data_IF_138825476185
#
_entry.id   IF_138825476185
#
_cell.length_a   1.000
_cell.length_b   1.000
_cell.length_c   1.000
_cell.angle_alpha   90.00
_cell.angle_beta   90.00
_cell.angle_gamma   90.00
#
_symmetry.space_group_name_H-M   'P 1'
#
loop_
_entity.id
_entity.type
_entity.pdbx_description
1 polymer ?
#
# COMPACT_ATOMS: atom_id res chain seq x y z
N UNK A 1 35.44 -36.91 27.95
CA UNK A 1 35.55 -35.58 29.00
C UNK A 1 35.83 -34.63 28.19
N UNK A 2 35.00 -34.58 27.43
CA UNK A 2 35.12 -33.10 26.40
C UNK A 2 34.25 -32.13 26.70
N UNK A 3 35.42 -30.97 27.62
CA UNK A 3 35.16 -29.42 27.55
C UNK A 3 33.93 -28.98 27.24
N UNK A 4 33.71 -28.41 28.63
CA UNK A 4 32.15 -27.19 28.59
C UNK A 4 32.57 -26.07 27.84
N UNK A 5 33.53 -25.71 27.53
CA UNK A 5 34.13 -24.59 26.77
C UNK A 5 33.92 -24.42 25.18
N UNK A 6 33.69 -25.48 24.62
CA UNK A 6 33.37 -25.91 23.55
C UNK A 6 32.04 -25.63 22.95
N UNK A 7 31.16 -25.84 23.74
CA UNK A 7 29.73 -25.69 23.56
C UNK A 7 29.34 -24.67 24.06
N UNK A 8 29.75 -24.09 24.75
CA UNK A 8 29.62 -22.49 25.22
C UNK A 8 30.03 -21.84 23.96
N UNK A 9 31.28 -21.90 23.37
CA UNK A 9 32.07 -20.89 22.14
C UNK A 9 31.01 -21.57 20.71
N UNK A 10 30.31 -22.56 20.74
CA UNK A 10 29.10 -22.57 19.72
C UNK A 10 28.00 -22.47 19.82
N UNK A 11 27.62 -21.84 20.82
CA UNK A 11 26.61 -21.38 20.86
C UNK A 11 27.07 -19.72 20.93
N UNK A 12 27.78 -18.73 21.46
CA UNK A 12 28.15 -17.30 21.39
C UNK A 12 28.40 -16.99 20.07
N UNK A 13 29.38 -17.76 19.24
CA UNK A 13 29.37 -18.01 17.37
C UNK A 13 27.71 -17.95 16.97
N UNK A 14 26.88 -18.84 17.33
CA UNK A 14 25.57 -19.48 16.71
C UNK A 14 24.47 -17.90 16.81
N UNK A 15 24.89 -17.13 18.41
CA UNK A 15 23.86 -16.07 18.67
C UNK A 15 24.16 -14.80 18.05
N UNK A 16 25.91 -15.04 17.99
CA UNK A 16 26.30 -13.68 17.00
C UNK A 16 25.96 -13.80 15.72
N UNK A 17 26.24 -14.91 15.03
CA UNK A 17 25.33 -14.90 13.35
C UNK A 17 23.74 -14.99 13.48
N UNK A 18 23.15 -15.62 14.04
CA UNK A 18 22.03 -15.09 14.23
C UNK A 18 21.29 -13.92 14.68
N UNK A 19 22.28 -12.73 15.87
CA UNK A 19 22.37 -11.45 16.14
C UNK A 19 22.37 -10.72 14.70
N UNK A 20 23.58 -11.48 13.96
CA UNK A 20 23.67 -10.05 12.83
C UNK A 20 22.99 -11.03 11.85
N UNK A 21 22.54 -11.93 11.08
CA UNK A 21 21.88 -12.17 10.23
C UNK A 21 20.12 -11.86 10.46
N UNK A 22 19.87 -11.78 11.73
CA UNK A 22 18.59 -10.82 12.40
C UNK A 22 18.46 -9.76 12.24
N UNK A 23 19.45 -8.78 12.46
CA UNK A 23 19.57 -7.43 12.15
C UNK A 23 19.47 -7.15 10.80
N UNK A 24 20.19 -7.87 9.99
CA UNK A 24 20.44 -7.59 8.53
C UNK A 24 18.58 -7.92 7.63
N UNK A 25 18.16 -8.83 8.13
CA UNK A 25 17.07 -9.29 7.80
C UNK A 25 15.86 -9.00 8.06
N UNK A 26 16.04 -8.74 9.29
CA UNK A 26 15.23 -7.95 11.02
C UNK A 26 14.78 -6.38 10.43
N UNK A 27 15.83 -6.14 10.22
CA UNK A 27 15.33 -4.02 9.07
C UNK A 27 14.60 -4.23 8.30
N UNK A 28 14.14 -5.05 7.33
CA UNK A 28 13.38 -4.58 6.57
C UNK A 28 12.39 -5.85 6.61
N UNK A 29 10.82 -4.65 7.61
CA UNK A 29 9.46 -4.82 6.88
C UNK A 29 8.69 -3.88 8.59
N UNK A 30 9.57 -2.92 9.01
CA UNK A 30 8.55 -2.06 9.76
C UNK A 30 8.40 -1.28 8.37
N UNK A 31 7.79 -1.39 7.50
CA UNK A 31 7.30 -0.85 7.37
C UNK A 31 5.69 -0.15 7.68
N UNK A 32 5.84 -0.05 8.98
CA UNK A 32 4.42 1.30 9.56
C UNK A 32 4.67 2.15 8.41
N UNK A 33 3.60 2.35 6.64
CA UNK A 33 2.91 3.65 6.43
C UNK A 33 2.20 3.84 7.59
N UNK A 34 2.14 4.74 8.13
CA UNK A 34 1.66 5.36 8.89
C UNK A 34 0.03 5.79 8.40
N UNK A 35 -0.89 5.51 9.81
CA UNK A 35 -1.77 5.63 9.80
C UNK A 35 -2.12 7.40 9.35
N UNK A 36 -2.20 7.46 8.36
CA UNK A 36 -2.43 9.05 7.63
C UNK A 36 -3.75 9.31 7.87
N UNK A 37 -3.99 9.93 9.41
CA UNK A 37 -4.99 10.66 9.60
C UNK A 37 -4.46 12.09 9.34
N UNK A 38 -4.61 12.07 8.13
CA UNK A 38 -4.25 13.42 6.93
C UNK A 38 -5.91 14.29 7.41
N UNK A 39 -5.71 14.68 8.49
CA UNK A 39 -6.50 16.26 9.25
C UNK A 39 -5.09 17.23 7.75
N UNK A 40 -5.74 17.08 6.97
CA UNK A 40 -4.75 18.25 5.69
C UNK A 40 -5.62 18.67 4.89
N UNK A 41 -6.37 19.85 4.86
CA UNK A 41 -7.47 20.45 4.10
C UNK A 41 -7.69 20.53 2.96
N UNK A 42 -6.45 20.34 1.85
CA UNK A 42 -6.34 20.08 0.62
C UNK A 42 -7.41 18.82 0.26
N UNK A 43 -7.20 17.97 0.63
CA UNK A 43 -8.08 16.33 0.30
C UNK A 43 -9.92 16.68 0.15
N UNK A 44 -10.21 17.77 0.89
CA UNK A 44 -11.46 18.32 0.56
C UNK A 44 -12.35 18.38 -0.71
N UNK A 45 -11.59 18.85 -1.50
CA UNK A 45 -12.15 19.71 -3.20
C UNK A 45 -12.18 18.51 -3.94
N UNK A 46 -11.10 17.35 -3.56
CA UNK A 46 -11.93 16.07 -5.19
C UNK A 46 -12.40 15.24 -4.36
N UNK A 47 -12.64 15.05 -2.71
CA UNK A 47 -13.65 14.53 -2.16
C UNK A 47 -15.09 15.01 -2.51
N UNK A 48 -15.18 16.83 -2.97
CA UNK A 48 -16.25 17.28 -2.86
C UNK A 48 -16.88 16.73 -4.50
N UNK A 49 -16.12 16.66 -5.16
CA UNK A 49 -16.35 16.46 -6.87
C UNK A 49 -16.93 14.97 -6.89
N UNK A 50 -16.14 14.16 -6.25
CA UNK A 50 -16.81 12.92 -6.26
C UNK A 50 -17.86 12.53 -5.26
N UNK A 51 -18.59 13.28 -4.43
CA UNK A 51 -19.99 13.35 -4.21
C UNK A 51 -20.83 13.94 -4.73
N UNK A 52 -20.71 14.76 -6.14
CA UNK A 52 -21.24 15.30 -6.75
C UNK A 52 -22.20 14.83 -7.84
N UNK A 53 -21.02 13.63 -8.21
CA UNK A 53 -21.42 12.64 -9.45
C UNK A 53 -22.57 11.98 -9.47
N UNK A 54 -23.37 12.27 -10.43
CA UNK A 54 -24.72 10.91 -10.65
C UNK A 54 -24.12 9.68 -11.39
N UNK A 55 -24.02 8.74 -10.82
CA UNK A 55 -23.53 7.71 -11.97
C UNK A 55 -24.59 7.25 -12.85
N UNK A 56 -25.52 7.73 -13.00
CA UNK A 56 -26.51 7.48 -14.04
C UNK A 56 -26.62 8.36 -15.10
N UNK A 57 -25.52 9.37 -15.39
CA UNK A 57 -25.08 9.72 -16.56
C UNK A 57 -24.01 9.26 -17.15
N UNK A 58 -23.36 7.90 -16.78
CA UNK A 58 -22.31 7.37 -17.33
C UNK A 58 -22.56 5.79 -17.53
N UNK A 59 -21.65 5.30 -18.30
CA UNK A 59 -22.38 3.82 -18.64
C UNK A 59 -21.46 2.86 -18.19
N UNK A 60 -19.92 3.28 -17.80
CA UNK A 60 -18.44 2.89 -16.85
C UNK A 60 -17.97 3.67 -16.25
N UNK A 61 -17.75 2.43 -14.78
CA UNK A 61 -16.59 3.22 -14.05
C UNK A 61 -15.62 2.24 -14.01
N UNK A 62 -14.34 2.82 -13.43
CA UNK A 62 -12.73 1.95 -13.24
C UNK A 62 -12.23 3.10 -12.31
N UNK A 63 -11.38 2.19 -11.62
CA UNK A 63 -9.99 2.70 -10.54
C UNK A 63 -8.95 2.54 -11.24
N UNK A 64 -8.32 3.42 -11.47
CA UNK A 64 -7.39 3.89 -12.47
C UNK A 64 -6.06 4.23 -11.04
N UNK A 65 -4.83 3.24 -11.07
CA UNK A 65 -3.85 3.50 -9.88
C UNK A 65 -2.95 3.86 -10.83
N UNK A 66 -2.29 4.98 -10.35
CA UNK A 66 -1.03 5.40 -10.99
C UNK A 66 0.11 5.19 -9.40
N UNK A 67 1.30 4.35 -10.34
CA UNK A 67 2.13 3.94 -9.53
C UNK A 67 4.12 4.60 -10.34
N UNK A 68 4.42 5.10 -9.52
CA UNK A 68 5.48 5.92 -9.65
C UNK A 68 6.56 4.65 -9.80
N UNK A 69 7.18 4.66 -11.10
CA UNK A 69 8.12 3.55 -10.83
C UNK A 69 10.16 4.12 -11.09
N UNK A 70 9.91 5.46 -10.73
CA UNK A 70 11.10 6.00 -9.60
C UNK A 70 11.84 5.73 -8.56
N UNK A 71 10.58 5.05 -7.77
CA UNK A 71 10.98 5.02 -6.10
C UNK A 71 11.69 3.40 -6.52
N UNK A 72 11.80 2.98 -7.55
CA UNK A 72 12.91 1.45 -7.40
C UNK A 72 12.02 0.17 -6.36
N UNK A 73 10.44 0.41 -6.66
CA UNK A 73 9.36 -0.72 -6.04
C UNK A 73 9.76 -1.97 -6.71
N UNK A 74 9.55 -3.11 -5.96
CA UNK A 74 9.32 -4.48 -6.29
C UNK A 74 7.98 -4.79 -6.77
N UNK A 75 7.80 -5.75 -8.10
CA UNK A 75 6.62 -6.05 -8.01
C UNK A 75 5.33 -6.31 -6.80
N UNK A 76 5.87 -7.07 -6.16
CA UNK A 76 5.34 -7.00 -4.56
C UNK A 76 5.15 -6.02 -3.96
N UNK A 77 5.93 -4.86 -3.91
CA UNK A 77 5.54 -3.67 -2.99
C UNK A 77 4.44 -2.64 -3.67
N UNK A 78 4.41 -3.17 -5.11
CA UNK A 78 3.31 -2.06 -6.16
C UNK A 78 2.21 -2.97 -5.75
N UNK A 79 2.29 -4.12 -6.21
CA UNK A 79 1.05 -4.73 -5.96
C UNK A 79 0.43 -4.80 -4.39
N UNK A 80 0.70 -4.40 -3.07
CA UNK A 80 0.31 -3.83 -1.65
C UNK A 80 0.07 -2.84 -1.56
N UNK A 81 0.66 -1.95 -2.34
CA UNK A 81 0.35 -0.23 -2.45
C UNK A 81 -0.95 -0.02 -3.38
N UNK A 82 -0.77 -0.89 -4.59
CA UNK A 82 -2.04 -0.63 -5.14
C UNK A 82 -3.28 -1.41 -4.39
N UNK A 83 -3.63 -2.44 -3.77
CA UNK A 83 -4.05 -3.13 -2.44
C UNK A 83 -4.42 -2.45 -1.74
N UNK A 84 -3.93 -1.31 -0.82
CA UNK A 84 -4.17 -0.31 0.18
C UNK A 84 -4.65 0.66 -0.74
N UNK A 85 -4.46 1.66 -1.27
CA UNK A 85 -4.38 2.63 -2.39
C UNK A 85 -6.57 2.42 -2.54
N UNK A 86 -6.76 1.12 -3.30
CA UNK A 86 -8.04 0.50 -3.47
C UNK A 86 -9.03 0.75 -2.38
N UNK A 87 -8.53 -0.02 -1.43
CA UNK A 87 -9.12 -0.02 -0.58
C UNK A 87 -9.52 1.20 0.68
N UNK A 88 -8.49 2.01 0.34
CA UNK A 88 -8.93 3.56 0.75
C UNK A 88 -9.74 4.08 0.00
N UNK A 89 -10.29 4.38 -1.25
CA UNK A 89 -10.87 4.93 -2.29
C UNK A 89 -12.46 4.17 -1.96
N UNK A 90 -12.17 2.93 -1.58
CA UNK A 90 -13.67 2.13 -1.22
C UNK A 90 -13.86 2.70 -0.27
N UNK A 91 -13.35 2.61 1.08
CA UNK A 91 -14.00 2.92 2.05
C UNK A 91 -14.32 4.51 2.25
N UNK A 92 -13.67 5.43 1.49
CA UNK A 92 -13.83 6.76 1.24
C UNK A 92 -15.59 6.59 0.63
N UNK A 93 -15.44 6.13 -0.87
CA UNK A 93 -16.14 6.44 -1.42
C UNK A 93 -17.95 5.44 -0.97
N UNK A 94 -17.56 4.38 -0.09
CA UNK A 94 -18.61 3.43 0.50
C UNK A 94 -19.27 4.76 1.81
N UNK A 95 -18.84 5.85 2.13
CA UNK A 95 -19.19 6.76 2.98
C UNK A 95 -19.49 8.01 2.47
N UNK A 96 -19.43 8.17 1.02
CA UNK A 96 -19.42 9.58 0.67
C UNK A 96 -20.48 9.47 -0.54
N UNK A 97 -20.11 8.64 -1.55
CA UNK A 97 -21.30 8.28 -2.65
C UNK A 97 -21.65 6.78 -2.89
N UNK A 98 -22.11 6.15 -2.11
CA UNK A 98 -22.64 4.32 -2.47
C UNK A 98 -22.89 3.93 -3.69
N UNK A 99 -23.75 5.01 -4.57
CA UNK A 99 -24.43 4.98 -5.29
C UNK A 99 -22.71 4.78 -6.84
N UNK A 100 -21.92 5.61 -5.77
CA UNK A 100 -20.96 5.52 -8.04
C UNK A 100 -20.23 4.52 -7.16
N UNK A 101 -19.93 3.77 -5.98
CA UNK A 101 -19.25 2.36 -5.31
C UNK A 101 -20.32 1.09 -6.42
N UNK A 102 -21.46 1.39 -5.84
CA UNK A 102 -22.38 0.67 -6.89
C UNK A 102 -22.51 0.27 -8.39
N UNK A 103 -22.25 1.40 -8.38
CA UNK A 103 -22.33 1.85 -10.15
C UNK A 103 -20.84 0.59 -10.78
N UNK A 104 -19.36 0.93 -9.62
CA UNK A 104 -18.53 0.32 -10.35
C UNK A 104 -18.48 -1.18 -9.84
N UNK A 105 -18.82 -1.70 -9.44
CA UNK A 105 -19.53 -2.82 -8.65
C UNK A 105 -19.99 -3.84 -9.57
N UNK A 106 -21.18 -2.90 -9.92
CA UNK A 106 -21.94 -3.34 -11.33
C UNK A 106 -21.22 -3.47 -12.63
N UNK A 107 -20.43 -2.52 -12.70
CA UNK A 107 -19.05 -2.74 -14.00
C UNK A 107 -17.97 -3.79 -14.08
N UNK A 108 -18.39 -4.80 -12.66
CA UNK A 108 -17.47 -5.68 -12.63
C UNK A 108 -16.19 -5.04 -11.87
N UNK A 109 -15.99 -4.34 -11.38
CA UNK A 109 -15.21 -3.38 -10.30
C UNK A 109 -13.40 -3.79 -10.64
N UNK A 110 -13.50 -2.44 -12.49
CA UNK A 110 -12.10 -2.67 -13.32
C UNK A 110 -11.24 -1.98 -12.22
N UNK A 111 -9.84 -2.23 -12.35
CA UNK A 111 -8.71 -1.41 -11.84
C UNK A 111 -7.92 -1.25 -12.65
N UNK A 112 -7.51 -0.14 -13.52
CA UNK A 112 -6.18 -0.59 -14.13
C UNK A 112 -5.13 0.23 -13.76
N UNK A 113 -3.75 -0.18 -13.62
CA UNK A 113 -2.53 -0.10 -13.42
C UNK A 113 -1.69 0.82 -14.34
N UNK A 114 -1.58 2.33 -14.10
CA UNK A 114 -0.50 2.65 -14.95
C UNK A 114 0.39 3.13 -14.26
N UNK A 115 1.84 3.34 -15.43
CA UNK A 115 2.74 3.79 -14.98
C UNK A 115 3.22 5.23 -15.23
N UNK A 116 3.57 5.99 -14.23
CA UNK A 116 4.38 7.20 -14.31
C UNK A 116 5.81 7.41 -13.21
N UNK A 117 6.75 8.21 -14.20
CA UNK A 117 7.82 8.20 -14.25
C UNK A 117 8.43 9.25 -13.24
N UNK A 118 8.13 9.99 -12.45
CA UNK A 118 8.07 11.11 -11.60
C UNK A 118 6.94 11.67 -10.69
N UNK A 119 6.90 12.25 -9.79
CA UNK A 119 6.19 12.78 -9.15
C UNK A 119 5.16 14.06 -9.48
N UNK A 120 5.40 14.56 -10.64
CA UNK A 120 5.16 15.92 -10.67
C UNK A 120 4.07 15.35 -11.74
N UNK A 121 4.40 14.07 -12.39
CA UNK A 121 3.38 13.62 -13.41
C UNK A 121 2.19 12.84 -12.70
N UNK A 122 1.80 12.90 -11.17
CA UNK A 122 1.01 12.65 -10.12
C UNK A 122 -0.02 13.34 -10.25
#
# INVERSE_FOLDING_TARGET
>A
MERPYTLLAVASVSLLIGFFFGKILGNSSKTSYDLVDSSDEDDSRNITSLKQINPNHFDEFKLVLLVRSDLGMTKGKIAAQCSHATLACYKTLQKTNPQLIRAWENSGQPKITLKVNNYDEL
#
